data_IF_287390522035
#
_entry.id   IF_287390522035
#
_cell.length_a   1.000
_cell.length_b   1.000
_cell.length_c   1.000
_cell.angle_alpha   90.00
_cell.angle_beta   90.00
_cell.angle_gamma   90.00
#
_symmetry.space_group_name_H-M   'P 1'
#
loop_
_entity.id
_entity.type
_entity.pdbx_description
1 polymer ?
#
# COMPACT_ATOMS: atom_id res chain seq x y z
N UNK A 1 -3.53 8.96 -34.44
CA UNK A 1 -2.24 8.53 -34.04
C UNK A 1 -2.65 7.18 -33.00
N UNK A 2 -1.67 6.31 -32.91
CA UNK A 2 -1.87 5.00 -31.44
C UNK A 2 -0.78 5.14 -30.61
N UNK A 3 -1.44 4.74 -29.24
CA UNK A 3 -1.39 4.70 -27.69
C UNK A 3 -0.86 2.96 -27.77
N UNK A 4 0.20 2.71 -27.56
CA UNK A 4 0.27 1.21 -27.75
C UNK A 4 0.75 1.02 -26.02
N UNK A 5 -0.38 -0.01 -24.92
CA UNK A 5 -0.22 -0.42 -24.01
C UNK A 5 0.93 -1.43 -23.80
N UNK A 6 1.97 -1.55 -22.57
CA UNK A 6 2.24 -2.65 -22.18
C UNK A 6 1.10 -3.67 -21.08
N UNK A 7 1.17 -5.01 -21.77
CA UNK A 7 0.50 -6.10 -21.31
C UNK A 7 -0.64 -6.26 -21.82
N UNK A 8 -1.98 -6.56 -20.80
CA UNK A 8 -2.89 -7.52 -21.52
C UNK A 8 -3.84 -6.14 -22.07
N UNK A 9 -3.86 -4.92 -22.31
CA UNK A 9 -4.45 -4.03 -22.82
C UNK A 9 -4.93 -3.76 -23.83
N UNK A 10 -5.73 -3.35 -24.62
CA UNK A 10 -5.82 -2.99 -26.31
C UNK A 10 -5.46 -2.29 -26.63
N UNK A 11 -4.66 -1.84 -27.48
CA UNK A 11 -3.89 -0.48 -28.19
C UNK A 11 -4.97 0.35 -28.46
N UNK A 12 -5.27 1.62 -28.24
CA UNK A 12 -6.03 2.60 -28.41
C UNK A 12 -5.66 4.18 -30.02
N UNK A 13 -6.84 3.79 -30.67
CA UNK A 13 -6.22 4.47 -31.52
C UNK A 13 -7.17 6.06 -31.57
N UNK A 14 -6.22 7.32 -31.70
CA UNK A 14 -7.04 8.89 -31.99
C UNK A 14 -7.00 9.38 -33.06
N UNK A 15 -7.71 9.89 -33.05
CA UNK A 15 -7.70 11.01 -34.16
C UNK A 15 -7.94 12.67 -34.25
N UNK A 16 -6.51 13.24 -34.79
CA UNK A 16 -6.65 14.62 -34.64
C UNK A 16 -7.17 15.56 -35.83
N UNK A 17 -7.49 16.76 -35.50
CA UNK A 17 -8.17 17.81 -36.42
C UNK A 17 -7.12 17.97 -37.62
N UNK A 18 -5.60 18.06 -36.89
CA UNK A 18 -4.28 18.56 -37.60
C UNK A 18 -3.30 17.40 -37.09
N UNK A 19 -2.28 17.72 -38.08
CA UNK A 19 -1.16 16.91 -37.58
C UNK A 19 -0.34 17.54 -36.62
N UNK A 20 -0.42 19.00 -37.10
CA UNK A 20 0.06 19.99 -35.22
C UNK A 20 -0.66 19.25 -33.99
N UNK A 21 -2.06 19.46 -34.03
CA UNK A 21 -2.19 19.03 -32.82
C UNK A 21 -1.87 17.56 -32.44
N UNK A 22 -1.84 16.58 -33.34
CA UNK A 22 -1.27 14.97 -33.36
C UNK A 22 -0.18 14.92 -32.91
N UNK A 23 1.05 16.09 -32.94
CA UNK A 23 2.71 16.38 -32.96
C UNK A 23 2.53 16.92 -31.14
N UNK A 24 1.64 17.77 -30.96
CA UNK A 24 1.71 18.51 -29.58
C UNK A 24 1.38 17.26 -28.47
N UNK A 25 0.32 16.51 -28.88
CA UNK A 25 -0.24 15.33 -28.50
C UNK A 25 0.85 14.31 -27.54
N UNK A 26 1.47 13.82 -29.16
CA UNK A 26 2.78 12.86 -29.06
C UNK A 26 3.59 13.67 -28.30
N UNK A 27 4.35 14.56 -28.37
CA UNK A 27 5.58 15.59 -27.86
C UNK A 27 5.06 15.79 -26.13
N UNK A 28 3.78 15.77 -25.56
CA UNK A 28 2.76 15.78 -24.47
C UNK A 28 3.11 14.47 -23.73
N UNK A 29 2.58 13.38 -24.11
CA UNK A 29 2.48 11.94 -23.75
C UNK A 29 4.32 11.35 -23.78
N UNK A 30 4.79 11.97 -24.99
CA UNK A 30 6.24 11.18 -24.49
C UNK A 30 6.89 12.33 -23.06
N UNK A 31 6.77 13.29 -23.20
CA UNK A 31 7.31 14.43 -21.87
C UNK A 31 6.87 13.21 -20.46
N UNK A 32 5.50 13.13 -20.71
CA UNK A 32 4.86 12.50 -19.24
C UNK A 32 5.93 11.34 -18.82
N UNK A 33 5.76 10.24 -20.21
CA UNK A 33 6.22 8.97 -19.82
C UNK A 33 7.63 9.21 -19.91
N UNK A 34 8.52 9.87 -20.14
CA UNK A 34 9.94 10.11 -19.39
C UNK A 34 9.83 10.62 -18.03
N UNK A 35 9.07 11.78 -17.41
CA UNK A 35 9.15 12.19 -16.21
C UNK A 35 8.91 10.61 -15.32
N UNK A 36 7.51 9.91 -16.29
CA UNK A 36 7.08 8.84 -15.01
C UNK A 36 8.58 8.13 -14.71
N UNK A 37 9.04 7.48 -15.80
CA UNK A 37 10.09 6.78 -15.79
C UNK A 37 11.37 7.31 -14.97
N UNK A 38 11.56 8.33 -15.04
CA UNK A 38 12.93 9.08 -14.46
C UNK A 38 12.43 9.90 -13.06
N UNK A 39 11.03 9.20 -12.45
CA UNK A 39 10.40 9.62 -10.95
C UNK A 39 11.68 8.54 -10.46
N UNK A 40 12.13 8.74 -9.46
CA UNK A 40 12.09 8.14 -8.27
C UNK A 40 11.51 7.41 -7.57
N UNK A 41 11.64 6.26 -6.28
CA UNK A 41 9.99 5.36 -6.06
C UNK A 41 9.97 6.46 -5.34
N UNK A 42 10.37 7.21 -4.10
CA UNK A 42 9.65 8.34 -3.73
C UNK A 42 8.80 9.44 -4.19
N UNK A 43 9.04 9.40 -5.11
CA UNK A 43 8.63 11.06 -6.01
C UNK A 43 7.16 10.06 -6.34
N UNK A 44 7.12 8.51 -7.22
CA UNK A 44 6.09 7.79 -7.40
C UNK A 44 5.04 7.90 -6.11
N UNK A 45 5.74 7.13 -5.11
CA UNK A 45 4.75 7.23 -3.81
C UNK A 45 4.11 8.62 -4.14
N UNK A 46 4.87 9.19 -3.63
CA UNK A 46 3.83 11.03 -3.24
C UNK A 46 2.89 10.86 -4.80
N UNK A 47 3.18 11.00 -5.85
CA UNK A 47 1.96 11.27 -7.00
C UNK A 47 1.32 10.07 -6.84
N UNK A 48 1.52 8.83 -6.69
CA UNK A 48 0.35 7.58 -6.36
C UNK A 48 -0.37 8.00 -5.09
N UNK A 49 0.09 8.56 -3.93
CA UNK A 49 -0.99 9.30 -2.82
C UNK A 49 -1.59 10.36 -3.28
N UNK A 50 -1.25 11.14 -3.76
CA UNK A 50 -1.99 12.35 -4.84
C UNK A 50 -3.15 12.15 -5.81
N UNK A 51 -2.69 10.93 -6.05
CA UNK A 51 -3.85 10.67 -7.52
C UNK A 51 -5.01 9.77 -6.00
N UNK A 52 -4.38 9.21 -5.47
CA UNK A 52 -5.47 8.55 -4.29
C UNK A 52 -6.20 10.02 -3.55
N UNK A 53 -5.78 10.86 -3.27
CA UNK A 53 -6.10 11.99 -2.68
C UNK A 53 -7.53 12.70 -3.02
N UNK A 54 -7.30 12.72 -4.87
CA UNK A 54 -8.04 13.42 -5.78
C UNK A 54 -9.11 12.34 -5.77
N UNK A 55 -8.80 11.32 -6.25
CA UNK A 55 -10.13 9.84 -6.27
C UNK A 55 -10.84 10.01 -4.96
N UNK A 56 -10.94 10.50 -3.41
CA UNK A 56 -11.60 10.07 -2.22
C UNK A 56 -12.06 11.80 -1.73
N UNK A 57 -11.16 13.15 -2.10
CA UNK A 57 -12.08 14.22 -2.41
C UNK A 57 -13.19 14.02 -3.54
N UNK A 58 -14.49 13.69 -2.92
CA UNK A 58 -15.51 13.93 -4.07
C UNK A 58 -16.35 14.95 -4.03
N UNK A 59 -16.35 16.16 -2.90
CA UNK A 59 -16.79 17.53 -2.96
C UNK A 59 -16.01 18.06 -3.59
N UNK A 60 -14.95 18.23 -3.74
CA UNK A 60 -13.18 18.78 -4.44
C UNK A 60 -13.14 20.09 -3.51
N UNK A 61 -13.12 19.77 -2.19
CA UNK A 61 -12.93 21.17 -1.17
C UNK A 61 -11.70 21.05 -0.66
N UNK A 62 -10.88 20.10 -1.35
CA UNK A 62 -9.34 19.98 -0.99
C UNK A 62 -8.75 19.84 0.15
N UNK A 63 -9.76 18.64 0.79
CA UNK A 63 -9.69 17.87 1.99
C UNK A 63 -10.45 16.74 2.02
N UNK A 64 -10.54 15.81 2.80
CA UNK A 64 -11.00 14.66 3.09
C UNK A 64 -11.70 14.48 4.57
N UNK A 65 -12.80 14.83 4.22
CA UNK A 65 -13.68 14.21 5.87
C UNK A 65 -14.00 13.02 5.96
N UNK A 66 -13.81 12.08 7.02
CA UNK A 66 -14.63 10.97 7.68
C UNK A 66 -14.65 9.61 6.65
N UNK A 67 -15.66 10.30 6.16
CA UNK A 67 -16.51 9.05 5.18
C UNK A 67 -15.83 9.50 3.89
N UNK A 68 -15.57 10.11 3.44
CA UNK A 68 -14.45 9.87 2.37
C UNK A 68 -13.51 9.14 2.79
N UNK A 69 -12.67 9.35 3.72
CA UNK A 69 -11.41 8.28 3.68
C UNK A 69 -12.46 6.95 3.85
N UNK A 70 -13.83 6.82 4.61
CA UNK A 70 -14.40 5.63 4.47
C UNK A 70 -14.45 4.90 3.20
N UNK A 71 -14.97 5.74 1.97
CA UNK A 71 -14.94 5.01 0.73
C UNK A 71 -13.55 5.19 0.33
N UNK A 72 -13.18 5.79 0.31
CA UNK A 72 -11.53 5.33 0.06
C UNK A 72 -10.95 4.11 0.45
N UNK A 73 -11.20 3.53 1.82
CA UNK A 73 -10.63 2.40 2.38
C UNK A 73 -10.97 1.19 1.57
N UNK A 74 -12.68 1.39 1.22
CA UNK A 74 -13.50 0.38 0.43
C UNK A 74 -12.80 0.68 -1.21
N UNK A 75 -12.92 1.02 -1.87
CA UNK A 75 -12.50 1.63 -2.72
C UNK A 75 -10.43 1.07 -3.27
N UNK A 76 -9.84 1.27 -2.02
CA UNK A 76 -8.81 0.53 -2.27
C UNK A 76 -8.68 -1.47 -1.61
N UNK A 77 -10.23 -1.40 -1.59
CA UNK A 77 -9.91 -3.41 -1.12
C UNK A 77 -9.77 -3.59 0.35
N UNK A 78 -9.36 -2.13 1.56
CA UNK A 78 -8.90 -2.46 2.55
C UNK A 78 -10.56 -2.82 3.59
N UNK A 79 -10.28 -3.95 4.14
CA UNK A 79 -11.42 -4.21 5.39
C UNK A 79 -10.91 -3.69 6.55
N UNK A 80 -10.97 -2.92 7.02
CA UNK A 80 -10.75 -2.40 8.49
C UNK A 80 -12.10 -1.42 9.38
N UNK A 81 -12.04 -2.26 10.63
CA UNK A 81 -13.13 -1.84 11.49
C UNK A 81 -13.12 -0.13 11.48
N UNK A 82 -14.43 0.32 11.75
CA UNK A 82 -14.72 1.82 11.62
C UNK A 82 -13.84 2.45 13.04
N UNK A 83 -13.75 2.12 13.81
CA UNK A 83 -13.25 2.23 15.14
C UNK A 83 -11.86 2.62 15.02
N UNK A 84 -10.95 1.20 14.08
CA UNK A 84 -9.83 1.98 14.00
C UNK A 84 -9.43 2.85 13.37
N UNK A 85 -10.33 2.55 11.57
CA UNK A 85 -10.12 4.32 10.63
C UNK A 85 -10.06 5.27 11.43
N UNK A 86 -11.16 5.28 12.64
CA UNK A 86 -11.32 7.03 13.28
C UNK A 86 -10.27 6.86 13.97
N UNK A 87 -9.60 6.19 14.55
CA UNK A 87 -8.68 6.59 15.43
C UNK A 87 -7.30 6.83 14.76
N UNK A 88 -7.05 6.00 13.33
CA UNK A 88 -5.98 6.39 12.68
C UNK A 88 -5.93 7.69 11.97
N UNK A 89 -7.39 8.14 11.92
CA UNK A 89 -8.17 9.83 10.90
C UNK A 89 -7.80 10.85 12.17
N UNK A 90 -8.54 10.64 13.25
CA UNK A 90 -8.11 11.17 14.48
C UNK A 90 -6.41 11.68 14.97
N UNK A 91 -5.80 10.62 14.44
CA UNK A 91 -4.12 10.63 15.02
C UNK A 91 -3.88 11.47 13.55
N UNK A 92 -4.44 11.58 12.53
CA UNK A 92 -4.08 12.18 11.27
C UNK A 92 -3.82 13.98 11.38
N UNK A 93 -5.38 13.99 11.74
CA UNK A 93 -6.15 15.32 11.53
C UNK A 93 -5.14 15.82 12.96
N UNK A 94 -3.88 16.42 12.28
CA UNK A 94 -2.91 17.71 13.50
C UNK A 94 -4.33 18.95 13.67
N UNK A 95 -4.65 19.75 12.14
CA UNK A 95 -5.21 20.55 12.72
C UNK A 95 -6.75 20.99 13.64
N UNK A 96 -7.07 19.65 13.46
CA UNK A 96 -8.23 19.18 14.48
C UNK A 96 -9.44 20.15 14.04
N UNK A 97 -9.18 19.89 12.29
CA UNK A 97 -10.79 20.11 11.82
C UNK A 97 -11.63 20.00 11.53
N UNK A 98 -11.62 18.29 11.79
CA UNK A 98 -12.60 16.80 11.20
C UNK A 98 -12.09 16.68 9.76
N UNK A 99 -10.94 16.98 9.31
CA UNK A 99 -10.94 16.62 7.72
C UNK A 99 -9.56 16.58 7.72
N UNK A 100 -8.88 15.76 7.07
CA UNK A 100 -7.27 15.29 6.38
C UNK A 100 -7.07 16.61 5.47
N UNK A 101 -6.23 17.63 5.69
CA UNK A 101 -5.54 18.08 4.12
C UNK A 101 -4.18 17.58 3.91
N UNK A 102 -3.74 17.73 2.48
CA UNK A 102 -2.80 17.14 1.45
C UNK A 102 -2.14 16.49 2.46
N UNK A 103 -1.30 17.04 3.36
CA UNK A 103 -0.08 16.53 4.17
C UNK A 103 -0.67 15.64 5.18
N UNK A 104 -1.81 16.09 5.89
CA UNK A 104 -2.36 14.74 7.16
C UNK A 104 -2.92 13.69 6.20
N UNK A 105 -3.14 13.77 4.98
CA UNK A 105 -3.38 12.38 4.56
C UNK A 105 -2.76 11.71 4.16
N UNK A 106 -1.59 12.39 3.45
CA UNK A 106 -0.09 11.21 3.59
C UNK A 106 0.01 10.79 4.80
N UNK A 107 0.19 11.39 5.97
CA UNK A 107 0.40 11.20 7.24
C UNK A 107 -0.69 9.46 7.41
N UNK A 108 -2.49 9.96 6.97
CA UNK A 108 -3.36 8.54 7.30
C UNK A 108 -2.46 7.73 6.55
N UNK A 109 -2.48 7.70 5.21
CA UNK A 109 -1.70 7.07 4.23
C UNK A 109 -0.79 6.34 4.62
N UNK A 110 0.01 6.82 5.40
CA UNK A 110 1.69 6.06 5.85
C UNK A 110 0.94 5.49 7.46
N UNK A 111 -0.23 5.76 8.10
CA UNK A 111 -0.64 4.79 9.43
C UNK A 111 -1.54 3.55 9.15
N UNK A 112 -1.70 3.91 7.72
CA UNK A 112 -2.80 2.84 7.11
C UNK A 112 -2.04 1.68 6.43
N UNK A 113 -1.14 1.81 5.99
CA UNK A 113 0.00 1.27 4.82
C UNK A 113 1.69 1.19 5.08
N UNK A 114 2.14 1.57 7.03
CA UNK A 114 3.49 1.71 7.07
C UNK A 114 2.71 1.08 8.94
N UNK A 115 2.44 -0.05 8.65
CA UNK A 115 2.78 -0.78 10.43
C UNK A 115 3.83 -0.68 11.02
N UNK A 116 4.16 0.33 11.32
CA UNK A 116 5.38 0.28 12.13
C UNK A 116 5.78 -0.36 13.54
N UNK A 117 4.58 -0.18 14.22
CA UNK A 117 4.01 -1.64 15.13
C UNK A 117 4.66 -2.99 14.54
N UNK A 118 4.05 -3.45 13.70
CA UNK A 118 4.54 -4.62 13.28
C UNK A 118 5.84 -4.83 12.03
N UNK A 119 6.01 -3.53 11.79
CA UNK A 119 7.62 -3.58 11.49
C UNK A 119 8.17 -3.73 12.34
N UNK A 120 7.92 -3.05 13.77
CA UNK A 120 9.53 -3.41 14.93
C UNK A 120 9.41 -3.95 15.08
N UNK A 121 8.13 -5.45 15.57
CA UNK A 121 8.16 -6.89 15.85
C UNK A 121 8.91 -7.43 15.28
N UNK A 122 8.61 -7.30 13.87
CA UNK A 122 9.56 -8.66 12.70
C UNK A 122 10.39 -8.02 12.39
N UNK A 123 10.96 -6.88 12.69
CA UNK A 123 12.70 -6.26 12.85
C UNK A 123 13.15 -7.20 14.38
N UNK A 124 12.27 -6.99 15.36
CA UNK A 124 12.84 -7.72 16.59
C UNK A 124 13.07 -9.34 16.62
N UNK A 125 12.29 -10.14 15.62
CA UNK A 125 12.36 -10.93 15.93
C UNK A 125 13.12 -12.15 14.39
N UNK A 126 12.96 -10.75 13.69
CA UNK A 126 13.95 -10.95 12.02
C UNK A 126 15.38 -11.12 12.70
N UNK A 127 16.16 -12.56 12.39
CA UNK A 127 17.09 -12.92 12.78
C UNK A 127 18.34 -11.84 11.40
N UNK A 128 17.58 -11.87 10.41
CA UNK A 128 18.35 -11.50 9.14
C UNK A 128 17.96 -10.03 8.99
N UNK A 129 17.16 -9.48 9.34
CA UNK A 129 16.03 -8.32 9.17
C UNK A 129 15.32 -8.42 7.50
N UNK A 130 14.99 -9.49 7.24
CA UNK A 130 14.37 -9.55 5.81
C UNK A 130 13.54 -11.07 6.18
N UNK A 131 13.53 -11.29 6.75
CA UNK A 131 12.44 -12.74 6.88
C UNK A 131 12.22 -13.60 8.29
N UNK A 132 11.51 -14.13 8.80
CA UNK A 132 11.07 -14.00 9.93
C UNK A 132 11.50 -16.29 9.33
N UNK A 133 12.24 -16.69 9.86
CA UNK A 133 12.91 -18.03 9.45
C UNK A 133 11.69 -19.35 10.35
N UNK A 134 11.20 -20.58 10.18
CA UNK A 134 10.66 -21.04 10.46
C UNK A 134 11.02 -20.62 12.28
N UNK A 135 12.20 -20.65 12.88
CA UNK A 135 12.84 -20.59 14.36
C UNK A 135 12.00 -19.45 14.81
N UNK A 136 12.19 -18.19 13.87
CA UNK A 136 12.04 -16.80 14.23
C UNK A 136 10.66 -16.41 14.68
N UNK A 137 9.86 -17.31 13.74
CA UNK A 137 8.45 -17.21 13.89
C UNK A 137 7.97 -18.04 15.13
N UNK A 138 8.80 -19.27 15.14
CA UNK A 138 8.16 -20.10 16.67
C UNK A 138 8.49 -18.93 17.99
N UNK A 139 9.49 -18.84 17.83
CA UNK A 139 10.06 -17.41 18.92
C UNK A 139 8.52 -16.45 19.06
N UNK A 140 8.82 -15.19 17.97
CA UNK A 140 7.52 -14.67 18.06
C UNK A 140 6.09 -15.32 18.72
N UNK A 141 5.87 -16.85 18.35
CA UNK A 141 4.67 -17.04 18.65
C UNK A 141 4.59 -17.23 19.95
N UNK A 142 5.50 -17.87 20.79
CA UNK A 142 5.93 -18.46 22.25
C UNK A 142 6.12 -16.91 22.91
N UNK A 143 6.54 -15.55 22.65
CA UNK A 143 7.36 -14.68 23.30
C UNK A 143 6.52 -13.49 23.06
N UNK A 144 5.99 -13.55 22.21
CA UNK A 144 4.94 -12.38 22.07
C UNK A 144 3.12 -12.35 21.61
N UNK A 145 3.24 -13.86 21.18
CA UNK A 145 1.89 -13.86 21.21
C UNK A 145 1.71 -14.82 22.58
N UNK A 146 2.56 -15.46 22.92
CA UNK A 146 2.03 -16.20 24.46
C UNK A 146 1.59 -17.18 24.61
N UNK A 147 1.41 -18.12 23.14
CA UNK A 147 1.34 -19.19 22.92
C UNK A 147 1.94 -20.90 23.78
N UNK A 148 1.10 -21.30 23.79
CA UNK A 148 1.35 -22.47 25.16
C UNK A 148 1.52 -23.95 24.37
N UNK A 149 1.09 -23.83 23.18
CA UNK A 149 0.62 -25.06 21.96
C UNK A 149 2.15 -25.43 21.63
N UNK A 150 1.54 -26.42 20.44
CA UNK A 150 2.50 -26.94 19.64
C UNK A 150 2.76 -25.75 18.70
N UNK A 151 3.52 -24.58 19.04
CA UNK A 151 3.79 -23.71 17.98
C UNK A 151 4.80 -23.86 16.83
N UNK A 152 5.28 -25.00 16.65
CA UNK A 152 5.66 -25.52 15.79
C UNK A 152 5.34 -25.82 14.70
N UNK A 153 4.43 -26.82 15.06
CA UNK A 153 3.09 -27.12 13.48
C UNK A 153 1.73 -25.49 13.24
N UNK A 154 2.00 -25.00 14.16
CA UNK A 154 0.84 -23.50 14.19
C UNK A 154 1.68 -23.00 12.74
N UNK A 155 3.44 -22.69 13.17
CA UNK A 155 4.29 -21.53 12.74
C UNK A 155 4.47 -21.95 11.18
N UNK A 156 4.13 -23.33 10.49
CA UNK A 156 4.03 -24.28 9.55
C UNK A 156 2.56 -24.14 9.20
N UNK A 157 1.61 -23.64 9.73
CA UNK A 157 0.00 -23.41 8.56
C UNK A 157 0.37 -22.15 8.61
N UNK A 158 0.65 -21.49 9.37
CA UNK A 158 1.13 -19.48 8.86
C UNK A 158 1.78 -19.37 8.05
N UNK A 159 3.10 -20.16 7.82
CA UNK A 159 3.44 -19.92 6.75
C UNK A 159 2.87 -20.67 5.23
N UNK A 160 2.46 -21.77 5.54
CA UNK A 160 1.32 -22.03 4.43
C UNK A 160 0.08 -21.48 4.15
N UNK A 161 -0.42 -20.46 5.16
CA UNK A 161 -1.53 -19.88 4.47
C UNK A 161 -1.10 -18.28 4.59
N UNK A 162 -0.25 -17.81 4.99
CA UNK A 162 -0.50 -16.35 4.48
C UNK A 162 0.99 -15.94 4.31
N UNK A 163 1.94 -16.72 3.62
CA UNK A 163 2.82 -16.53 2.90
C UNK A 163 2.62 -16.06 1.36
N UNK A 164 2.46 -15.04 0.92
CA UNK A 164 2.47 -14.92 -1.15
C UNK A 164 3.54 -15.43 -1.53
N UNK A 165 4.92 -15.48 -0.97
CA UNK A 165 5.92 -16.08 -2.04
C UNK A 165 6.28 -17.89 -1.87
N UNK A 166 5.88 -18.86 -3.35
CA UNK A 166 6.02 -19.86 -2.88
C UNK A 166 7.54 -20.45 -2.99
N UNK A 167 8.74 -19.46 -2.85
CA UNK A 167 9.74 -19.70 -2.59
C UNK A 167 10.20 -19.73 -1.20
N UNK A 168 10.06 -18.52 -0.79
CA UNK A 168 9.79 -18.24 1.01
C UNK A 168 9.02 -19.25 1.64
N UNK A 169 7.67 -20.04 0.97
CA UNK A 169 7.50 -21.14 1.72
C UNK A 169 8.29 -22.19 1.37
N UNK A 170 8.89 -22.66 0.44
CA UNK A 170 9.79 -24.05 0.43
C UNK A 170 10.69 -23.50 1.77
N UNK A 171 11.40 -22.21 1.44
CA UNK A 171 11.96 -22.00 2.64
C UNK A 171 11.70 -22.36 4.24
N UNK A 172 10.64 -22.70 4.32
CA UNK A 172 9.77 -22.20 5.33
C UNK A 172 10.21 -21.05 6.18
N UNK A 173 10.28 -19.59 5.29
CA UNK A 173 10.37 -18.73 6.13
C UNK A 173 8.82 -17.37 5.63
N UNK A 174 8.93 -16.54 6.82
CA UNK A 174 7.83 -15.81 6.65
C UNK A 174 8.23 -14.87 5.56
N UNK A 175 8.28 -13.71 5.07
CA UNK A 175 8.23 -12.50 4.66
C UNK A 175 7.57 -11.40 5.18
N UNK A 176 8.21 -10.33 5.45
CA UNK A 176 7.48 -8.97 6.14
C UNK A 176 5.96 -9.21 5.30
N UNK A 177 5.51 -9.33 3.78
CA UNK A 177 4.45 -9.48 3.49
C UNK A 177 3.80 -10.40 3.86
N UNK A 178 4.25 -11.58 4.20
CA UNK A 178 3.10 -12.26 5.11
C UNK A 178 2.97 -12.39 6.44
N UNK A 179 4.18 -11.81 7.30
CA UNK A 179 3.37 -11.27 8.43
C UNK A 179 2.57 -9.88 8.41
N UNK A 180 2.43 -9.17 7.50
CA UNK A 180 1.41 -8.36 7.71
C UNK A 180 0.25 -8.88 7.12
N UNK A 181 0.54 -10.04 6.02
CA UNK A 181 -1.34 -10.76 5.85
C UNK A 181 -1.33 -11.81 7.09
N UNK A 182 -0.71 -12.14 7.84
CA UNK A 182 -1.24 -12.56 9.27
C UNK A 182 -1.66 -11.72 10.41
N UNK A 183 -1.48 -10.38 10.46
CA UNK A 183 -1.67 -9.56 11.57
C UNK A 183 -2.39 -8.32 11.44
N UNK A 184 -2.72 -8.42 10.03
CA UNK A 184 -3.43 -7.21 9.25
C UNK A 184 -4.63 -7.44 9.06
#
# INVERSE_FOLDING_TARGET
FTLVFRGRRSNLDLVAESAEEAQSWIKGMRKLIESLENMGEREKLDQWIGDWFKKADKNNDGRMNFKEVQDLLRMMNVDMNEHHALRLFMMADKSQTGSLEDDEFVLFYKMLTEREDILRVFQEYSTDGQKLSQSDLEDFLREEQLERGDVHQHAQQLIEGYEPSDTAKLLKAMTFDGFLMYLG
#
